data_IF_975174389200
#
_entry.id   IF_975174389200
#
_cell.length_a   1.000
_cell.length_b   1.000
_cell.length_c   1.000
_cell.angle_alpha   90.00
_cell.angle_beta   90.00
_cell.angle_gamma   90.00
#
_symmetry.space_group_name_H-M   'P 1'
#
loop_
_entity.id
_entity.type
_entity.pdbx_description
1 polymer ?
#
# COMPACT_ATOMS: atom_id res chain seq x y z
N UNK A 1 9.15 5.59 -12.35
CA UNK A 1 8.46 4.23 -12.31
C UNK A 1 7.17 4.90 -11.12
N UNK A 2 6.39 3.77 -11.27
CA UNK A 2 5.17 3.94 -10.32
C UNK A 2 5.00 3.07 -9.53
N UNK A 3 4.69 3.28 -8.09
CA UNK A 3 4.74 2.68 -7.14
C UNK A 3 3.47 2.58 -5.93
N UNK A 4 3.21 1.65 -5.40
CA UNK A 4 1.89 1.50 -4.80
C UNK A 4 2.26 1.01 -3.40
N UNK A 5 2.47 1.99 -2.10
CA UNK A 5 2.70 1.38 -0.88
C UNK A 5 1.28 0.78 -0.37
N UNK A 6 1.71 -0.55 0.09
CA UNK A 6 1.27 -1.68 0.66
C UNK A 6 0.88 -0.56 2.22
N UNK A 7 -0.02 -1.35 2.94
CA UNK A 7 -0.56 -0.82 4.03
C UNK A 7 1.12 -0.57 5.23
N UNK A 8 1.52 -1.89 4.96
CA UNK A 8 2.64 -2.21 6.21
C UNK A 8 3.53 -1.19 5.74
N UNK A 9 4.11 -1.19 4.40
CA UNK A 9 4.94 -0.31 3.79
C UNK A 9 4.75 1.16 4.21
N UNK A 10 4.13 1.51 4.04
CA UNK A 10 3.41 3.22 4.42
C UNK A 10 3.81 3.21 6.22
N UNK A 11 3.11 2.26 6.90
CA UNK A 11 3.70 2.72 8.26
C UNK A 11 5.15 2.78 8.41
N UNK A 12 6.09 1.35 7.83
CA UNK A 12 7.04 0.97 8.21
C UNK A 12 7.92 2.16 7.65
N UNK A 13 7.60 2.80 6.30
CA UNK A 13 8.22 3.93 5.63
C UNK A 13 8.31 5.25 6.70
N UNK A 14 7.24 5.94 7.48
CA UNK A 14 7.29 6.23 8.19
C UNK A 14 7.43 6.14 9.99
N UNK A 15 7.44 5.49 10.19
CA UNK A 15 7.91 4.91 11.73
C UNK A 15 8.28 3.95 12.34
N UNK A 16 9.26 2.83 11.28
CA UNK A 16 10.16 1.85 11.10
C UNK A 16 10.83 1.32 10.11
N UNK A 17 11.27 2.57 9.44
CA UNK A 17 12.25 2.29 8.19
C UNK A 17 12.96 0.70 8.53
N UNK A 18 13.74 0.53 9.26
CA UNK A 18 14.97 -0.45 9.79
C UNK A 18 14.01 -1.66 8.86
N UNK A 19 12.48 -1.90 9.02
CA UNK A 19 11.81 -3.52 8.60
C UNK A 19 11.76 -3.14 7.34
N UNK A 20 11.91 -2.34 6.11
CA UNK A 20 12.29 -2.26 4.95
C UNK A 20 13.25 -2.86 4.47
N UNK A 21 13.48 -3.56 3.34
CA UNK A 21 14.68 -3.87 2.51
C UNK A 21 15.58 -2.86 1.60
N UNK A 22 16.93 -2.65 1.65
CA UNK A 22 17.43 -2.32 0.69
C UNK A 22 16.86 -1.66 -0.61
N UNK A 23 16.23 -2.91 -1.17
CA UNK A 23 15.32 -2.69 -2.24
C UNK A 23 14.34 -1.92 -2.19
N UNK A 24 13.15 -1.90 -1.49
CA UNK A 24 12.17 -1.37 -0.92
C UNK A 24 12.54 0.20 -0.79
N UNK A 25 13.39 0.54 0.19
CA UNK A 25 14.30 1.84 0.43
C UNK A 25 14.51 2.57 -0.99
N UNK A 26 15.44 2.16 -1.52
CA UNK A 26 15.57 2.54 -2.56
C UNK A 26 14.99 2.84 -3.93
N UNK A 27 13.82 2.06 -4.16
CA UNK A 27 12.80 1.85 -4.99
C UNK A 27 11.66 3.52 -4.37
N UNK A 28 11.33 3.32 -3.00
CA UNK A 28 10.41 4.62 -2.27
C UNK A 28 11.54 6.24 -2.70
N UNK A 29 12.68 5.75 -2.45
CA UNK A 29 13.72 7.37 -1.81
C UNK A 29 13.97 7.44 -3.23
N UNK A 30 13.83 6.80 -4.53
CA UNK A 30 14.55 6.91 -5.94
C UNK A 30 13.71 8.47 -6.27
N UNK A 31 14.22 9.07 -7.28
CA UNK A 31 14.30 10.57 -7.65
C UNK A 31 13.15 10.33 -8.98
N UNK A 32 13.05 9.56 -9.02
CA UNK A 32 12.57 8.94 -10.62
C UNK A 32 11.65 8.33 -10.56
N UNK A 33 10.77 7.84 -8.95
CA UNK A 33 9.72 7.29 -8.79
C UNK A 33 8.62 7.69 -8.39
N UNK A 34 6.98 7.75 -8.75
CA UNK A 34 5.92 8.47 -8.40
C UNK A 34 5.37 7.26 -7.55
N UNK A 35 5.02 8.00 -6.38
CA UNK A 35 4.73 6.98 -4.92
C UNK A 35 3.14 7.61 -4.95
N UNK A 36 2.48 6.47 -4.77
CA UNK A 36 0.60 6.26 -4.91
C UNK A 36 0.86 5.42 -3.30
N UNK A 37 -0.40 5.64 -2.78
CA UNK A 37 -1.15 5.13 -1.62
C UNK A 37 -2.24 5.08 -2.48
N UNK A 38 -3.24 3.90 -1.73
CA UNK A 38 -4.65 3.36 -1.49
C UNK A 38 -5.31 3.83 -0.57
N UNK A 39 -6.90 4.29 -0.82
CA UNK A 39 -7.54 4.73 0.39
C UNK A 39 -7.96 3.72 1.26
N UNK A 40 -7.50 2.56 1.09
CA UNK A 40 -8.26 1.39 1.61
C UNK A 40 -7.49 0.90 2.55
N UNK A 41 -6.26 1.63 2.71
CA UNK A 41 -4.71 1.79 3.36
C UNK A 41 -5.17 2.54 5.00
N UNK A 42 -5.92 3.63 4.60
CA UNK A 42 -5.86 4.59 5.68
C UNK A 42 -7.26 3.80 6.19
N UNK A 43 -8.17 3.20 5.79
CA UNK A 43 -9.28 2.47 6.71
C UNK A 43 -8.19 1.12 7.56
N UNK A 44 -7.45 0.47 7.33
CA UNK A 44 -7.33 -0.62 7.64
C UNK A 44 -5.93 -0.01 8.95
N UNK A 45 -5.10 1.17 8.24
CA UNK A 45 -4.60 1.85 9.75
C UNK A 45 -5.63 2.37 10.42
N UNK A 46 -6.44 2.63 10.37
CA UNK A 46 -8.05 3.23 11.39
C UNK A 46 -7.81 1.78 12.26
N UNK A 47 -8.16 0.58 11.53
CA UNK A 47 -8.72 -0.72 12.19
C UNK A 47 -7.25 -1.11 12.92
N UNK A 48 -6.22 -0.98 12.17
CA UNK A 48 -5.10 -1.32 13.22
C UNK A 48 -4.43 0.14 14.76
N UNK A 49 -4.80 1.12 14.32
CA UNK A 49 -4.49 1.94 15.35
C UNK A 49 -5.90 1.82 16.67
N UNK A 50 -7.53 1.67 15.79
CA UNK A 50 -8.07 1.29 17.19
C UNK A 50 -7.83 0.16 17.87
N UNK A 51 -7.80 -1.22 17.29
CA UNK A 51 -7.32 -2.72 17.82
C UNK A 51 -6.00 -2.67 18.79
N UNK A 52 -5.57 -1.58 18.68
CA UNK A 52 -4.29 -1.37 19.60
C UNK A 52 -3.10 -2.11 18.90
N UNK A 53 -3.06 -2.84 17.57
CA UNK A 53 -2.42 -3.14 16.75
C UNK A 53 -1.01 -2.42 16.36
N UNK A 54 -0.97 -1.12 16.35
CA UNK A 54 0.06 -0.17 16.14
C UNK A 54 -0.53 1.14 17.01
N UNK A 55 0.61 1.82 17.37
CA UNK A 55 0.74 2.95 17.90
C UNK A 55 1.13 4.19 17.15
N UNK A 56 -0.04 5.33 17.17
CA UNK A 56 0.48 6.50 16.28
C UNK A 56 0.56 7.61 17.23
N UNK A 57 1.33 8.83 16.91
CA UNK A 57 1.51 9.80 17.97
C UNK A 57 0.15 10.79 17.99
N UNK A 58 -0.56 10.62 16.89
CA UNK A 58 -1.71 11.10 16.72
C UNK A 58 -3.19 10.27 15.99
N UNK A 59 -4.31 10.94 16.52
CA UNK A 59 -5.70 10.03 15.52
C UNK A 59 -5.20 10.08 14.26
N UNK A 60 -5.49 8.80 13.66
CA UNK A 60 -5.32 7.93 12.13
C UNK A 60 -5.59 8.75 10.91
N UNK A 61 -6.29 9.36 11.21
CA UNK A 61 -7.18 10.53 10.12
C UNK A 61 -5.79 11.35 9.98
N UNK A 62 -5.59 12.12 10.96
CA UNK A 62 -4.49 13.41 10.92
C UNK A 62 -2.81 13.05 10.33
N UNK A 63 -2.85 11.52 11.21
CA UNK A 63 -1.29 10.95 10.89
C UNK A 63 -1.49 10.61 9.18
N UNK A 64 -2.37 9.88 8.40
CA UNK A 64 -2.40 9.46 7.02
C UNK A 64 -2.13 10.76 6.30
N UNK A 65 -2.68 11.75 6.46
CA UNK A 65 -3.08 12.89 5.50
C UNK A 65 -1.40 14.16 5.95
N UNK A 66 -0.97 13.52 7.32
CA UNK A 66 0.24 14.62 7.17
C UNK A 66 1.00 13.84 6.53
N UNK A 67 1.24 12.46 6.92
CA UNK A 67 2.70 11.44 6.09
C UNK A 67 2.80 11.31 4.88
N UNK A 68 1.23 11.48 4.30
CA UNK A 68 1.04 11.21 2.66
C UNK A 68 1.32 12.90 2.17
N UNK A 69 1.10 13.61 2.47
CA UNK A 69 1.82 15.37 2.52
C UNK A 69 2.69 15.66 2.82
N UNK A 70 3.49 15.19 3.79
CA UNK A 70 4.83 15.61 3.97
C UNK A 70 5.76 15.05 2.96
N UNK A 71 5.30 13.55 2.18
CA UNK A 71 6.18 12.62 1.49
C UNK A 71 5.86 12.75 0.17
N UNK A 72 4.49 13.93 0.03
CA UNK A 72 4.43 13.57 -1.83
C UNK A 72 3.74 12.87 -2.50
N UNK A 73 3.62 12.31 -1.20
CA UNK A 73 2.47 10.49 -1.81
C UNK A 73 0.98 11.21 -2.63
N UNK A 74 0.83 10.56 -3.66
CA UNK A 74 -0.54 10.42 -4.13
C UNK A 74 -1.81 9.54 -3.71
N UNK A 75 -2.68 9.66 -3.27
CA UNK A 75 -3.54 8.79 -3.17
C UNK A 75 -4.34 8.32 -4.69
N UNK A 76 -4.80 7.22 -4.60
CA UNK A 76 -5.41 6.89 -5.93
C UNK A 76 -6.51 6.50 -5.62
N UNK A 77 -7.92 7.31 -6.23
CA UNK A 77 -9.34 7.16 -5.69
C UNK A 77 -9.66 5.84 -6.27
N UNK A 78 -10.47 5.18 -5.15
CA UNK A 78 -11.07 3.61 -5.45
C UNK A 78 -12.50 4.08 -6.24
N UNK A 79 -12.32 3.82 -7.68
CA UNK A 79 -14.10 3.47 -8.20
C UNK A 79 -14.40 2.26 -8.16
N UNK A 80 -15.32 2.19 -8.68
CA UNK A 80 -16.11 0.78 -9.16
C UNK A 80 -15.48 -0.24 -9.98
N UNK A 81 -14.26 0.56 -11.01
CA UNK A 81 -13.50 -0.23 -11.82
C UNK A 81 -12.90 -0.92 -11.20
N UNK A 82 -11.92 -0.78 -10.16
CA UNK A 82 -10.96 -1.20 -8.89
C UNK A 82 -11.70 -2.28 -7.93
N UNK A 83 -12.74 -1.84 -7.61
CA UNK A 83 -13.65 -2.89 -7.13
C UNK A 83 -13.95 -4.30 -7.93
N UNK A 84 -14.49 -3.78 -8.97
CA UNK A 84 -14.81 -5.17 -10.00
C UNK A 84 -13.41 -5.51 -9.83
N UNK A 85 -12.14 -4.88 -10.46
CA UNK A 85 -11.14 -5.96 -10.79
C UNK A 85 -10.99 -6.91 -9.51
N UNK A 86 -10.80 -6.10 -8.28
CA UNK A 86 -10.82 -6.71 -6.98
C UNK A 86 -11.25 -8.07 -6.63
N UNK A 87 -12.48 -8.30 -7.06
CA UNK A 87 -13.38 -9.33 -7.26
C UNK A 87 -12.99 -10.28 -8.13
N UNK A 88 -12.11 -10.14 -9.21
CA UNK A 88 -12.02 -10.68 -10.80
C UNK A 88 -10.63 -11.02 -10.89
N UNK A 89 -9.67 -10.56 -9.44
CA UNK A 89 -7.91 -11.17 -9.70
C UNK A 89 -7.91 -12.49 -10.62
N UNK A 90 -7.22 -12.70 -11.12
CA UNK A 90 -7.03 -14.06 -11.87
C UNK A 90 -6.53 -15.00 -11.00
N UNK A 91 -7.09 -16.27 -11.13
CA UNK A 91 -6.84 -17.63 -10.05
C UNK A 91 -7.22 -17.09 -8.45
N UNK A 92 -6.77 -18.25 -7.83
CA UNK A 92 -7.49 -17.90 -6.26
C UNK A 92 -6.31 -16.81 -5.90
N UNK A 93 -6.59 -15.63 -5.11
CA UNK A 93 -5.97 -14.75 -4.42
C UNK A 93 -6.27 -14.90 -2.90
N UNK A 94 -5.77 -13.92 -2.23
CA UNK A 94 -6.08 -13.65 -0.59
C UNK A 94 -7.87 -13.61 -0.48
N UNK A 95 -8.24 -13.81 0.63
CA UNK A 95 -9.71 -13.68 0.99
C UNK A 95 -10.02 -12.00 1.81
N UNK A 96 -8.99 -11.25 1.76
CA UNK A 96 -8.59 -10.12 2.34
C UNK A 96 -9.24 -8.94 1.40
N UNK A 97 -10.52 -8.39 2.05
CA UNK A 97 -10.84 -7.15 0.67
C UNK A 97 -10.10 -5.99 0.62
N UNK A 98 -8.55 -5.95 1.85
CA UNK A 98 -8.04 -4.56 1.73
C UNK A 98 -6.68 -5.19 0.59
N UNK A 99 -6.38 -6.15 1.24
CA UNK A 99 -5.08 -6.36 -0.17
C UNK A 99 -5.52 -6.68 -1.24
N UNK A 100 -6.86 -7.43 -1.66
CA UNK A 100 -7.70 -7.07 -3.21
C UNK A 100 -7.81 -5.91 -3.83
N UNK A 101 -8.13 -5.23 -2.80
CA UNK A 101 -8.58 -3.86 -3.32
C UNK A 101 -6.76 -3.06 -3.80
N UNK A 102 -5.83 -3.47 -2.97
CA UNK A 102 -4.44 -2.93 -3.41
C UNK A 102 -3.89 -3.26 -4.66
N UNK A 103 -4.48 -4.77 -4.67
CA UNK A 103 -3.77 -5.56 -5.84
C UNK A 103 -4.18 -5.36 -7.14
N UNK A 104 -5.65 -5.09 -6.94
CA UNK A 104 -6.90 -4.42 -8.14
C UNK A 104 -5.98 -2.81 -8.25
N UNK A 105 -6.08 -1.97 -7.59
CA UNK A 105 -5.61 -0.56 -7.55
C UNK A 105 -4.40 -0.71 -8.66
N UNK A 106 -2.64 -1.59 -8.23
CA UNK A 106 -2.09 -1.76 -8.82
C UNK A 106 -1.99 -2.23 -10.19
N UNK A 107 -3.11 -3.18 -10.71
CA UNK A 107 -3.18 -3.76 -11.77
C UNK A 107 -3.77 -2.78 -12.82
N UNK A 108 -4.63 -2.29 -12.05
CA UNK A 108 -5.24 -0.76 -12.85
C UNK A 108 -4.71 0.30 -13.57
N UNK A 109 -3.62 0.73 -12.48
CA UNK A 109 -2.66 1.79 -12.65
C UNK A 109 -1.23 1.27 -13.62
N UNK A 110 -1.20 0.06 -13.75
CA UNK A 110 0.27 -0.35 -13.89
C UNK A 110 1.49 -0.34 -12.91
N UNK A 111 1.18 0.02 -11.46
CA UNK A 111 2.10 0.17 -10.41
C UNK A 111 2.86 -1.41 -10.41
N UNK A 112 3.78 -1.14 -9.86
CA UNK A 112 4.68 -2.10 -8.68
C UNK A 112 3.94 -1.74 -7.21
N UNK A 113 4.17 -2.97 -6.19
CA UNK A 113 3.22 -2.58 -5.17
C UNK A 113 4.85 -2.84 -3.88
N UNK A 114 5.08 -2.45 -3.32
CA UNK A 114 5.89 -2.48 -2.37
C UNK A 114 5.23 -2.98 -1.57
N UNK A 115 5.84 -4.06 -0.85
CA UNK A 115 4.66 -5.27 -0.02
C UNK A 115 6.02 -6.08 0.74
N UNK A 116 5.88 -6.76 2.29
CA UNK A 116 6.34 -7.62 2.97
C UNK A 116 5.74 -9.01 2.51
N UNK A 117 3.88 -8.74 2.14
CA UNK A 117 3.18 -9.91 2.32
C UNK A 117 3.35 -10.93 1.37
N UNK A 118 3.49 -12.03 1.40
CA UNK A 118 3.86 -13.09 1.12
C UNK A 118 3.40 -13.42 -0.06
N UNK A 119 1.82 -13.27 -0.02
CA UNK A 119 0.68 -13.78 -1.31
C UNK A 119 0.23 -13.00 -1.98
N UNK A 120 1.06 -11.32 -1.63
CA UNK A 120 1.20 -10.49 -2.52
C UNK A 120 2.32 -10.86 -3.52
N UNK A 121 3.32 -10.88 -2.75
CA UNK A 121 4.63 -11.21 -3.56
C UNK A 121 4.81 -12.17 -4.40
N UNK A 122 4.00 -13.72 -4.24
CA UNK A 122 3.78 -14.76 -4.47
C UNK A 122 2.77 -14.92 -6.02
N UNK A 123 2.08 -13.59 -6.06
CA UNK A 123 1.04 -13.37 -6.99
C UNK A 123 1.50 -12.77 -7.92
N UNK A 124 1.44 -14.18 -9.42
CA UNK A 124 2.31 -13.84 -10.37
C UNK A 124 1.43 -12.22 -11.31
N UNK A 125 0.59 -12.23 -10.72
CA UNK A 125 0.02 -10.82 -11.69
C UNK A 125 -0.09 -9.28 -11.42
N UNK A 126 0.57 -9.38 -10.58
CA UNK A 126 1.04 -7.79 -10.18
C UNK A 126 2.37 -7.84 -10.15
N UNK A 127 3.19 -6.60 -10.04
CA UNK A 127 4.49 -6.67 -9.96
C UNK A 127 4.93 -5.87 -8.48
N UNK A 128 6.07 -6.44 -7.98
CA UNK A 128 6.27 -6.17 -6.32
C UNK A 128 7.79 -6.19 -6.46
N UNK A 129 7.61 -5.20 -5.58
CA UNK A 129 9.25 -5.27 -5.01
C UNK A 129 9.07 -5.26 -3.35
N UNK A 130 10.22 -5.81 -2.87
CA UNK A 130 10.78 -6.34 -1.42
C UNK A 130 12.46 -6.62 -1.44
#
# INVERSE_FOLDING_TARGET
MKILLDTCSIIWTVSNPERLTETAKSAITSKTSEIFVSPISCAEIACLSERGRIVLDRHWKTWFNHFVGLNAWTAIPIDLKIIQEAYSLPDRFHDDPADRIIVATARAGELHIVTSDRKILDYPYVKTIW
#
